data_IF_072178155502
#
_entry.id   IF_072178155502
#
_cell.length_a   1.000
_cell.length_b   1.000
_cell.length_c   1.000
_cell.angle_alpha   90.00
_cell.angle_beta   90.00
_cell.angle_gamma   90.00
#
_symmetry.space_group_name_H-M   'P 1'
#
loop_
_entity.id
_entity.type
_entity.pdbx_description
1 polymer ?
#
# COMPACT_ATOMS: atom_id res chain seq x y z
N UNK A 1 2.30 24.11 12.99
CA UNK A 1 2.44 23.16 12.18
C UNK A 1 1.12 22.96 11.29
N UNK A 2 0.92 22.26 9.97
CA UNK A 2 0.10 22.45 8.76
C UNK A 2 -0.88 21.14 9.24
N UNK A 3 -1.59 21.08 9.84
CA UNK A 3 -2.74 19.70 10.54
C UNK A 3 -3.05 19.01 9.24
N UNK A 4 -3.55 19.49 8.21
CA UNK A 4 -4.18 19.10 6.97
C UNK A 4 -2.37 18.30 6.40
N UNK A 5 -1.55 19.13 6.04
CA UNK A 5 -0.47 18.15 5.66
C UNK A 5 0.17 17.26 6.08
N UNK A 6 0.21 17.01 7.54
CA UNK A 6 0.57 16.07 8.53
C UNK A 6 -0.57 14.56 8.56
N UNK A 7 -1.73 15.16 8.62
CA UNK A 7 -2.81 14.31 8.30
C UNK A 7 -2.61 13.39 7.25
N UNK A 8 -3.07 14.32 5.84
CA UNK A 8 -2.93 13.40 4.80
C UNK A 8 -1.57 12.50 4.53
N UNK A 9 -0.55 12.67 5.06
CA UNK A 9 0.80 11.96 4.98
C UNK A 9 0.93 10.90 5.91
N UNK A 10 0.16 11.20 7.07
CA UNK A 10 -0.12 10.17 8.32
C UNK A 10 -1.21 9.05 7.81
N UNK A 11 -2.16 9.73 7.19
CA UNK A 11 -3.23 8.58 6.38
C UNK A 11 -2.61 7.68 5.48
N UNK A 12 -1.79 8.26 4.34
CA UNK A 12 -1.55 7.69 3.21
C UNK A 12 -0.45 6.80 4.14
N UNK A 13 0.44 6.73 4.89
CA UNK A 13 1.34 6.29 5.47
C UNK A 13 0.75 4.74 6.49
N UNK A 14 -0.46 5.16 6.84
CA UNK A 14 -0.95 4.40 7.77
C UNK A 14 -2.11 3.44 6.27
N UNK A 15 -2.22 3.44 5.01
CA UNK A 15 -2.99 2.88 3.60
C UNK A 15 -1.48 1.79 3.56
N UNK A 16 -0.28 2.79 3.39
CA UNK A 16 1.05 2.06 2.80
C UNK A 16 1.18 0.90 3.87
N UNK A 17 0.94 0.68 4.85
CA UNK A 17 1.84 -0.06 5.51
C UNK A 17 0.66 -1.35 5.94
N UNK A 18 -0.75 -0.81 5.52
CA UNK A 18 -1.69 -1.93 5.11
C UNK A 18 -1.26 -2.70 4.19
N UNK A 19 -0.92 -1.76 3.16
CA UNK A 19 -0.74 -2.63 1.41
C UNK A 19 0.74 -3.59 1.81
N UNK A 20 1.21 -3.37 2.77
CA UNK A 20 2.18 -4.46 2.68
C UNK A 20 2.28 -5.01 3.50
N UNK A 21 1.42 -5.28 4.78
CA UNK A 21 0.85 -6.26 5.42
C UNK A 21 0.15 -7.33 4.19
N UNK A 22 -0.90 -6.24 3.42
CA UNK A 22 -1.82 -7.57 2.34
C UNK A 22 -0.45 -8.41 1.32
N UNK A 23 0.30 -7.65 0.77
CA UNK A 23 1.28 -8.36 0.18
C UNK A 23 2.05 -9.09 0.60
N UNK A 24 2.47 -8.95 1.59
CA UNK A 24 3.37 -10.11 2.89
C UNK A 24 2.50 -11.39 3.03
N UNK A 25 1.35 -11.20 3.33
CA UNK A 25 0.35 -12.18 3.96
C UNK A 25 -0.02 -13.20 2.03
N UNK A 26 0.00 -12.38 1.31
CA UNK A 26 -0.07 -12.63 -0.19
C UNK A 26 1.32 -13.19 -0.49
N UNK A 27 2.22 -13.23 -0.48
CA UNK A 27 3.59 -13.70 -0.49
C UNK A 27 3.55 -14.82 0.44
N UNK A 28 3.12 -15.18 1.83
CA UNK A 28 3.09 -16.23 2.09
C UNK A 28 2.63 -17.34 1.71
N UNK A 29 1.03 -16.76 1.44
CA UNK A 29 0.56 -18.17 0.81
C UNK A 29 1.08 -19.24 -0.19
N UNK A 30 2.62 -18.22 -1.07
CA UNK A 30 3.12 -18.95 -2.59
C UNK A 30 4.29 -19.59 -1.61
N UNK A 31 4.53 -19.63 -0.15
CA UNK A 31 5.85 -20.48 0.28
C UNK A 31 5.66 -21.86 0.31
N UNK A 32 4.49 -22.40 0.17
CA UNK A 32 3.95 -23.75 -0.06
C UNK A 32 4.38 -24.40 -1.28
N UNK A 33 4.15 -23.47 -2.59
CA UNK A 33 4.39 -23.88 -3.87
C UNK A 33 4.92 -22.25 -4.59
N UNK A 34 5.95 -22.12 -4.49
CA UNK A 34 6.14 -20.64 -5.12
C UNK A 34 6.46 -20.20 -6.59
N UNK A 35 6.41 -21.22 -7.35
CA UNK A 35 6.42 -21.27 -9.00
C UNK A 35 4.51 -20.79 -9.11
N UNK A 36 4.00 -20.78 -8.38
CA UNK A 36 2.16 -20.74 -8.13
C UNK A 36 2.39 -19.05 -8.18
N UNK A 37 3.55 -17.75 -8.09
CA UNK A 37 3.23 -16.87 -8.05
C UNK A 37 3.09 -16.60 -9.85
N UNK A 38 3.52 -17.05 -10.64
CA UNK A 38 3.74 -16.76 -11.71
C UNK A 38 1.98 -17.04 -12.30
N UNK A 39 1.07 -17.88 -12.11
CA UNK A 39 -0.05 -18.56 -12.50
C UNK A 39 -1.31 -17.90 -11.94
N UNK A 40 -0.98 -17.36 -10.34
CA UNK A 40 -2.18 -17.22 -9.59
C UNK A 40 -1.98 -15.66 -8.71
N UNK A 41 -2.58 -14.62 -10.46
CA UNK A 41 -2.74 -13.57 -9.64
C UNK A 41 -4.64 -13.77 -8.95
N UNK A 42 -4.26 -13.02 -8.22
CA UNK A 42 -5.55 -13.33 -7.10
C UNK A 42 -6.06 -11.64 -6.35
N UNK A 43 -7.48 -11.69 -6.25
CA UNK A 43 -8.13 -9.91 -5.74
C UNK A 43 -6.96 -9.60 -4.67
N UNK A 44 -6.21 -10.02 -3.62
CA UNK A 44 -5.24 -10.02 -2.52
C UNK A 44 -4.30 -8.74 -3.21
N UNK A 45 -2.99 -9.44 -4.33
CA UNK A 45 -2.14 -8.21 -5.53
C UNK A 45 -2.74 -7.33 -5.70
N UNK A 46 -4.06 -7.27 -6.31
CA UNK A 46 -4.62 -6.13 -6.67
C UNK A 46 -4.84 -5.24 -6.09
N UNK A 47 -5.45 -5.60 -4.52
CA UNK A 47 -5.89 -4.97 -3.29
C UNK A 47 -4.94 -4.14 -2.76
N UNK A 48 -3.50 -5.14 -3.03
CA UNK A 48 -2.16 -4.66 -2.43
C UNK A 48 -1.50 -3.30 -3.06
N UNK A 49 -1.69 -3.03 -4.23
CA UNK A 49 -1.03 -2.36 -4.94
C UNK A 49 -1.83 -0.84 -5.19
N UNK A 50 -3.21 -1.14 -5.82
CA UNK A 50 -4.10 -0.07 -5.36
C UNK A 50 -4.36 0.68 -3.72
N UNK A 51 -3.87 -0.07 -2.65
CA UNK A 51 -3.54 0.35 -2.24
C UNK A 51 -2.73 1.53 -0.99
N UNK A 52 -1.49 0.95 -2.40
CA UNK A 52 -0.22 1.42 -2.17
C UNK A 52 -0.16 2.77 -3.14
N UNK A 53 -1.05 2.27 -4.32
CA UNK A 53 -1.18 3.74 -5.03
C UNK A 53 -2.13 4.88 -4.26
N UNK A 54 -2.95 4.43 -3.52
CA UNK A 54 -3.92 5.43 -3.05
C UNK A 54 -2.80 6.04 -1.47
N UNK A 55 -2.51 5.27 -0.96
CA UNK A 55 -1.67 5.95 0.06
C UNK A 55 -0.30 6.59 -0.49
N UNK A 56 0.14 6.31 -1.46
CA UNK A 56 1.58 7.06 -2.16
C UNK A 56 1.00 8.49 -3.05
N UNK A 57 -0.29 8.54 -2.88
CA UNK A 57 -0.72 9.85 -3.56
C UNK A 57 -1.31 10.27 -2.12
N UNK A 58 -1.79 9.89 -1.27
CA UNK A 58 -2.12 11.04 -0.54
C UNK A 58 -0.63 10.91 0.18
N UNK A 59 0.32 10.50 0.55
CA UNK A 59 1.52 11.58 1.09
C UNK A 59 1.98 12.55 0.10
N UNK A 60 1.86 12.20 -1.31
CA UNK A 60 2.17 13.01 -2.26
C UNK A 60 1.81 14.43 -2.18
N UNK A 61 0.18 14.36 -2.11
CA UNK A 61 -1.05 15.41 -1.87
C UNK A 61 -0.04 16.03 -0.41
N UNK A 62 -0.28 15.61 0.18
CA UNK A 62 0.16 15.67 1.90
C UNK A 62 1.57 16.70 1.46
N UNK A 63 2.73 16.00 0.90
CA UNK A 63 3.92 17.42 0.73
C UNK A 63 3.81 18.28 -0.15
N UNK A 64 3.02 18.22 -1.27
CA UNK A 64 2.21 19.24 -1.94
C UNK A 64 1.76 20.41 -1.31
N UNK A 65 1.18 20.68 0.09
CA UNK A 65 0.49 20.87 1.09
C UNK A 65 1.33 21.59 1.94
N UNK A 66 2.91 21.10 1.56
CA UNK A 66 3.94 21.86 2.41
C UNK A 66 3.87 23.39 2.56
N UNK A 67 3.71 24.21 1.39
CA UNK A 67 3.85 25.50 1.13
C UNK A 67 3.28 26.42 2.24
#
# INVERSE_FOLDING_TARGET
MNVKMWGLILAGAVIDAVSIIVMVIYGYGFMVNPAAFAFSYSSTDYLGIMLSIVGLALIMIGGALKK
#
